data_IF_086388557815
#
_entry.id   IF_086388557815
#
_cell.length_a   1.000
_cell.length_b   1.000
_cell.length_c   1.000
_cell.angle_alpha   90.00
_cell.angle_beta   90.00
_cell.angle_gamma   90.00
#
_symmetry.space_group_name_H-M   'P 1'
#
loop_
_entity.id
_entity.type
_entity.pdbx_description
1 polymer ?
#
# COMPACT_ATOMS: atom_id res chain seq x y z
N UNK A 1 -26.15 0.67 9.39
CA UNK A 1 -26.38 -0.65 8.94
C UNK A 1 -25.49 -1.58 9.60
N UNK A 2 -25.66 -2.57 10.42
CA UNK A 2 -25.01 -3.23 11.21
C UNK A 2 -25.52 -4.95 11.05
N UNK A 3 -24.49 -6.01 10.71
CA UNK A 3 -24.69 -7.18 9.80
C UNK A 3 -23.45 -7.85 10.75
N UNK A 4 -24.21 -9.39 10.69
CA UNK A 4 -23.22 -10.29 11.18
C UNK A 4 -23.61 -11.49 10.54
N UNK A 5 -23.41 -11.73 9.05
CA UNK A 5 -23.65 -12.40 8.29
C UNK A 5 -22.75 -12.11 6.69
N UNK A 6 -22.80 -13.48 5.90
CA UNK A 6 -22.62 -12.97 4.15
C UNK A 6 -23.27 -11.83 3.79
N UNK A 7 -22.68 -11.18 3.02
CA UNK A 7 -23.23 -10.02 2.09
C UNK A 7 -22.73 -10.53 0.61
N UNK A 8 -23.70 -10.85 0.14
CA UNK A 8 -23.42 -11.27 -1.19
C UNK A 8 -22.98 -10.37 -1.80
N UNK A 9 -23.94 -9.21 -2.61
CA UNK A 9 -24.06 -7.61 -3.05
C UNK A 9 -24.59 -6.70 -2.30
N UNK A 10 -24.17 -5.61 -2.16
CA UNK A 10 -24.38 -4.37 -1.72
C UNK A 10 -24.14 -3.64 -2.64
N UNK A 11 -24.70 -2.85 -3.65
CA UNK A 11 -24.50 -1.59 -4.85
C UNK A 11 -24.10 -0.08 -3.55
N UNK A 12 -24.75 0.14 -2.62
CA UNK A 12 -24.32 1.58 -1.86
C UNK A 12 -24.45 1.59 -0.50
N UNK A 13 -23.83 1.38 -0.27
CA UNK A 13 -24.21 2.52 1.55
C UNK A 13 -23.49 3.83 1.75
N UNK A 14 -24.60 4.75 1.93
CA UNK A 14 -24.27 6.16 2.44
C UNK A 14 -23.35 6.57 3.25
N UNK A 15 -23.77 5.93 4.61
CA UNK A 15 -23.53 6.72 5.73
C UNK A 15 -22.32 5.52 6.49
N UNK A 16 -22.85 4.46 7.22
CA UNK A 16 -21.99 3.37 7.95
C UNK A 16 -22.49 2.66 8.30
N UNK A 17 -21.75 1.59 7.71
CA UNK A 17 -21.84 0.19 7.95
C UNK A 17 -20.61 -0.23 8.47
N UNK A 18 -20.85 -1.62 9.13
CA UNK A 18 -20.30 -2.47 10.13
C UNK A 18 -20.49 -3.25 9.99
N UNK A 19 -19.61 -4.43 9.84
CA UNK A 19 -20.21 -5.79 9.37
C UNK A 19 -18.70 -6.83 10.28
N UNK A 20 -19.31 -7.67 10.32
CA UNK A 20 -18.81 -8.87 10.73
C UNK A 20 -18.74 -9.88 10.08
N UNK A 21 -18.01 -10.34 9.25
CA UNK A 21 -18.15 -11.70 8.32
C UNK A 21 -17.97 -11.27 6.59
N UNK A 22 -18.00 -11.98 5.77
CA UNK A 22 -17.96 -11.81 4.68
C UNK A 22 -18.68 -11.20 3.40
N UNK A 23 -18.05 -9.90 2.82
CA UNK A 23 -18.70 -9.31 1.93
C UNK A 23 -18.14 -9.27 0.66
N UNK A 24 -19.02 -10.55 -0.37
CA UNK A 24 -18.63 -10.86 -1.72
C UNK A 24 -18.27 -9.58 -2.39
N UNK A 25 -19.31 -8.75 -2.14
CA UNK A 25 -19.16 -7.21 -3.28
C UNK A 25 -19.54 -6.33 -2.60
N UNK A 26 -19.23 -5.36 -2.56
CA UNK A 26 -19.51 -4.01 -2.20
C UNK A 26 -19.20 -2.63 -3.69
N UNK A 27 -19.84 -1.99 -3.97
CA UNK A 27 -19.55 -1.09 -4.67
C UNK A 27 -19.35 0.01 -4.61
N UNK A 28 -20.28 0.72 -3.45
CA UNK A 28 -19.99 2.20 -3.08
C UNK A 28 -20.24 1.90 -2.21
N UNK A 29 -19.19 2.75 -0.61
CA UNK A 29 -19.23 3.48 0.12
C UNK A 29 -18.91 4.61 0.17
N UNK A 30 -20.01 5.41 0.29
CA UNK A 30 -19.60 7.33 0.79
C UNK A 30 -18.92 7.71 1.61
N UNK A 31 -19.06 7.22 2.71
CA UNK A 31 -18.78 7.76 4.56
C UNK A 31 -17.81 6.87 4.84
N UNK A 32 -18.17 5.89 6.06
CA UNK A 32 -17.52 4.98 6.67
C UNK A 32 -18.11 3.43 6.78
N UNK A 33 -16.74 2.60 6.00
CA UNK A 33 -17.31 1.22 5.78
C UNK A 33 -16.00 0.24 7.59
N UNK A 34 -16.46 -0.24 8.39
CA UNK A 34 -15.95 -1.01 9.25
C UNK A 34 -16.13 -2.82 9.47
N UNK A 35 -14.97 -3.23 8.84
CA UNK A 35 -15.28 -4.77 8.63
C UNK A 35 -14.23 -5.53 9.22
N UNK A 36 -14.70 -6.08 9.95
CA UNK A 36 -14.19 -7.70 10.52
C UNK A 36 -14.08 -8.89 9.92
N UNK A 37 -13.35 -9.41 8.90
CA UNK A 37 -13.65 -10.29 8.36
C UNK A 37 -12.90 -10.61 6.73
N UNK A 38 -13.68 -11.21 5.92
CA UNK A 38 -12.81 -10.85 4.53
C UNK A 38 -13.81 -9.93 3.27
N UNK A 39 -13.53 -8.70 2.86
CA UNK A 39 -13.62 -7.89 1.59
C UNK A 39 -13.11 -8.80 0.37
N UNK A 40 -13.53 -9.30 -0.64
CA UNK A 40 -13.84 -9.88 -1.87
C UNK A 40 -13.35 -8.80 -2.82
N UNK A 41 -14.43 -7.86 -3.42
CA UNK A 41 -14.12 -6.82 -4.17
C UNK A 41 -15.30 -5.73 -3.61
N UNK A 42 -13.84 -4.50 -3.23
CA UNK A 42 -14.94 -3.11 -3.08
C UNK A 42 -14.51 -2.17 -4.08
N UNK A 43 -15.27 -1.55 -5.07
CA UNK A 43 -15.29 -1.15 -6.33
C UNK A 43 -14.55 0.80 -5.85
N UNK A 44 -15.98 0.92 -5.24
CA UNK A 44 -15.29 2.49 -4.48
C UNK A 44 -15.98 2.51 -2.64
N UNK A 45 -14.52 3.31 -2.23
CA UNK A 45 -14.97 3.82 -0.73
C UNK A 45 -13.73 5.46 -1.05
N UNK A 46 -15.33 5.94 -0.87
CA UNK A 46 -14.65 7.35 -0.76
C UNK A 46 -14.04 7.67 -0.27
N UNK A 47 -14.49 7.47 1.88
CA UNK A 47 -14.36 8.73 2.63
C UNK A 47 -13.59 7.48 3.76
N UNK A 48 -13.70 6.58 4.39
CA UNK A 48 -13.31 5.80 5.57
C UNK A 48 -13.40 4.87 5.44
N UNK A 49 -12.23 3.52 4.95
CA UNK A 49 -12.13 2.04 5.27
C UNK A 49 -11.73 1.93 6.82
N UNK A 50 -12.09 0.67 7.38
CA UNK A 50 -11.24 0.00 8.32
C UNK A 50 -11.20 -1.13 8.63
N UNK A 51 -10.76 -2.21 7.93
CA UNK A 51 -10.23 -3.85 7.80
C UNK A 51 -9.74 -3.98 8.90
N UNK A 52 -10.11 -5.03 9.56
CA UNK A 52 -9.99 -6.59 10.37
C UNK A 52 -9.49 -7.36 9.73
N UNK A 53 -8.67 -8.03 8.86
CA UNK A 53 -9.07 -9.16 7.91
C UNK A 53 -8.29 -9.32 6.87
N UNK A 54 -9.28 -9.68 5.47
CA UNK A 54 -8.70 -9.63 4.22
C UNK A 54 -9.41 -8.42 3.22
N UNK A 55 -8.71 -8.35 2.54
CA UNK A 55 -9.68 -7.36 1.09
C UNK A 55 -8.59 -8.36 -0.24
N UNK A 56 -9.33 -8.44 -1.23
CA UNK A 56 -8.53 -9.29 -2.09
C UNK A 56 -8.85 -8.33 -3.15
N UNK A 57 -9.51 -7.32 -3.31
CA UNK A 57 -9.44 -6.56 -4.16
C UNK A 57 -9.98 -5.10 -4.10
N UNK A 58 -9.10 -3.75 -4.28
CA UNK A 58 -9.94 -3.00 -3.73
C UNK A 58 -9.71 -1.73 -4.47
N UNK A 59 -10.02 -1.33 -5.62
CA UNK A 59 -10.36 -0.53 -6.83
C UNK A 59 -9.66 0.91 -6.55
N UNK A 60 -10.84 1.61 -5.42
CA UNK A 60 -10.50 2.56 -5.76
C UNK A 60 -11.09 3.19 -4.43
N UNK A 61 -9.91 4.09 -3.40
CA UNK A 61 -9.71 4.77 -2.09
C UNK A 61 -9.57 5.92 -2.30
N UNK A 62 -10.51 7.34 -1.85
CA UNK A 62 -10.51 8.39 -1.92
C UNK A 62 -9.71 9.09 -0.69
N UNK A 63 -9.91 8.68 0.23
CA UNK A 63 -9.85 9.29 1.63
C UNK A 63 -8.67 8.68 2.36
N UNK A 64 -9.10 7.50 3.11
CA UNK A 64 -8.44 7.03 4.17
C UNK A 64 -8.78 5.55 4.46
N UNK A 65 -7.82 4.39 4.38
CA UNK A 65 -7.59 2.97 4.72
C UNK A 65 -6.67 2.79 5.74
N UNK A 66 -7.49 2.16 7.04
CA UNK A 66 -6.77 1.02 7.39
C UNK A 66 -7.13 -0.35 7.58
N UNK A 67 -5.74 -1.34 7.38
CA UNK A 67 -6.10 -2.47 7.69
C UNK A 67 -4.90 -2.76 8.50
N UNK A 68 -5.64 -4.02 8.83
CA UNK A 68 -4.76 -4.92 9.65
C UNK A 68 -4.92 -6.05 9.33
N UNK A 69 -3.97 -6.46 8.33
CA UNK A 69 -4.44 -8.21 7.36
C UNK A 69 -3.27 -8.17 6.50
N UNK A 70 -4.37 -8.92 5.33
CA UNK A 70 -4.06 -8.93 4.58
C UNK A 70 -4.38 -7.96 3.17
N UNK A 71 -3.65 -7.36 2.17
CA UNK A 71 -4.27 -6.88 1.25
C UNK A 71 -3.72 -7.24 0.10
N UNK A 72 -4.61 -7.93 -1.13
CA UNK A 72 -4.50 -8.61 -2.56
C UNK A 72 -5.10 -7.21 -3.43
N UNK A 73 -4.15 -6.80 -4.24
CA UNK A 73 -4.43 -6.11 -5.57
C UNK A 73 -5.33 -4.42 -5.16
N UNK A 74 -4.29 -4.13 -4.69
CA UNK A 74 -4.85 -2.37 -5.17
C UNK A 74 -4.55 -1.88 -6.27
N UNK A 75 -5.66 -1.36 -6.69
CA UNK A 75 -5.10 -0.95 -7.99
C UNK A 75 -4.98 0.32 -7.78
N UNK A 76 -5.78 1.46 -7.56
CA UNK A 76 -5.64 2.93 -7.35
C UNK A 76 -6.14 3.28 -5.89
N UNK A 77 -4.93 4.09 -5.42
CA UNK A 77 -5.18 4.82 -3.81
C UNK A 77 -4.97 6.12 -3.86
N UNK A 78 -6.10 7.18 -3.99
CA UNK A 78 -5.64 8.87 -4.05
C UNK A 78 -5.61 8.95 -3.11
N UNK A 79 -5.05 8.10 -1.57
CA UNK A 79 -5.18 8.69 -0.06
C UNK A 79 -4.00 8.23 0.75
N UNK A 80 -4.43 8.21 1.96
CA UNK A 80 -3.69 7.84 3.16
C UNK A 80 -4.08 6.51 3.27
N UNK A 81 -2.56 5.60 3.53
CA UNK A 81 -2.67 4.36 3.43
C UNK A 81 -2.21 3.72 4.89
N UNK A 82 -2.77 3.20 5.86
CA UNK A 82 -2.24 2.15 6.75
C UNK A 82 -2.12 0.99 7.07
N UNK A 83 -1.44 0.42 6.93
CA UNK A 83 -1.03 -1.66 6.83
C UNK A 83 -0.45 -1.72 7.98
N UNK A 84 -0.80 -2.47 8.98
CA UNK A 84 0.06 -4.14 9.62
C UNK A 84 -0.58 -5.65 8.49
N UNK A 85 0.39 -5.98 8.65
CA UNK A 85 0.46 -7.37 7.63
C UNK A 85 1.06 -7.52 6.18
N UNK A 86 0.45 -7.72 5.69
CA UNK A 86 0.58 -8.00 4.31
C UNK A 86 0.51 -7.15 2.91
N UNK A 87 1.01 -6.74 2.25
CA UNK A 87 0.31 -6.55 0.62
C UNK A 87 0.96 -7.21 -0.57
N UNK A 88 0.23 -7.60 -1.33
CA UNK A 88 0.44 -8.72 -1.90
C UNK A 88 1.10 -7.98 -3.38
N UNK A 89 0.13 -6.96 -4.06
CA UNK A 89 0.30 -6.17 -5.05
C UNK A 89 0.13 -5.09 -4.49
N UNK A 90 0.70 -3.69 -4.97
CA UNK A 90 0.45 -2.33 -5.33
C UNK A 90 0.56 -1.85 -5.92
N UNK A 91 -0.17 -1.28 -7.35
CA UNK A 91 0.22 -0.80 -8.65
C UNK A 91 0.25 0.84 -8.56
N UNK A 92 -1.01 1.31 -7.69
CA UNK A 92 -0.67 2.86 -7.58
C UNK A 92 -1.05 3.36 -6.23
N UNK A 93 -0.21 4.22 -5.63
CA UNK A 93 -0.03 4.84 -4.52
C UNK A 93 0.03 6.74 -4.59
N UNK A 94 -0.81 7.21 -4.76
CA UNK A 94 -0.79 8.65 -5.16
C UNK A 94 -0.35 9.49 -4.21
N UNK A 95 -0.18 9.35 -2.52
CA UNK A 95 -0.46 10.35 -2.16
C UNK A 95 0.88 9.61 -1.02
N UNK A 96 -0.29 8.97 0.21
CA UNK A 96 0.91 9.05 1.69
C UNK A 96 0.36 7.51 2.22
N UNK A 97 1.90 6.38 1.86
CA UNK A 97 1.96 4.68 2.68
C UNK A 97 2.25 5.07 3.75
N UNK A 98 1.95 4.17 5.17
CA UNK A 98 2.71 3.92 5.97
C UNK A 98 2.28 2.86 6.41
N UNK A 99 3.36 1.85 6.11
CA UNK A 99 3.19 0.22 5.98
C UNK A 99 4.62 -0.62 6.81
N UNK A 100 3.75 -1.24 8.14
CA UNK A 100 4.73 -1.84 9.06
C UNK A 100 4.00 -4.13 8.88
N UNK A 101 5.07 -4.11 7.60
CA UNK A 101 4.52 -5.16 6.64
C UNK A 101 5.90 -5.83 5.77
N UNK A 102 5.03 -6.63 4.61
CA UNK A 102 6.01 -7.63 3.52
C UNK A 102 5.09 -6.79 2.60
N UNK A 103 5.52 -5.89 1.47
CA UNK A 103 4.82 -5.74 0.00
C UNK A 103 5.97 -6.82 -0.75
N UNK A 104 5.16 -7.48 -1.60
CA UNK A 104 5.49 -8.43 -2.55
C UNK A 104 5.91 -7.40 -3.89
N UNK A 105 4.97 -6.74 -4.23
CA UNK A 105 4.83 -5.86 -5.24
C UNK A 105 4.61 -5.08 -5.31
N UNK A 106 5.18 -3.29 -5.61
CA UNK A 106 5.10 -2.06 -5.59
C UNK A 106 5.36 -1.65 -6.79
N UNK A 107 4.17 -1.27 -7.98
CA UNK A 107 4.73 -0.76 -9.42
C UNK A 107 5.28 0.71 -9.08
N UNK A 108 4.48 1.81 -8.63
CA UNK A 108 4.31 3.23 -8.32
C UNK A 108 3.89 3.70 -6.95
N UNK A 109 5.10 4.53 -6.65
CA UNK A 109 4.50 5.14 -5.61
C UNK A 109 5.46 6.95 -5.62
N UNK A 110 4.03 7.73 -6.10
CA UNK A 110 4.31 8.87 -6.16
C UNK A 110 4.73 10.37 -5.48
N UNK A 111 4.45 9.55 -4.38
CA UNK A 111 4.70 10.77 -3.26
C UNK A 111 5.43 10.69 -1.71
N UNK A 112 4.70 10.14 -1.11
CA UNK A 112 5.36 9.92 0.02
C UNK A 112 5.38 8.02 0.92
N UNK A 113 6.24 7.22 0.64
CA UNK A 113 6.53 6.40 1.62
C UNK A 113 7.25 5.91 2.82
N UNK A 114 6.96 5.50 3.58
CA UNK A 114 7.04 5.22 5.10
C UNK A 114 7.25 3.50 5.02
N UNK A 115 7.95 2.40 5.07
CA UNK A 115 7.93 1.37 5.53
C UNK A 115 8.37 0.83 6.11
N UNK A 116 8.37 0.12 7.42
CA UNK A 116 9.02 -1.27 8.12
C UNK A 116 8.49 -2.39 8.16
N UNK A 117 9.60 -3.17 7.33
CA UNK A 117 9.57 -4.58 6.66
C UNK A 117 10.30 -4.54 5.43
N UNK A 118 9.93 -5.67 4.54
CA UNK A 118 10.68 -6.06 3.51
C UNK A 118 9.74 -5.29 2.49
N UNK A 119 10.18 -5.05 1.35
CA UNK A 119 9.44 -5.06 -0.02
C UNK A 119 10.56 -5.95 -0.62
N UNK A 120 9.39 -6.47 -1.97
CA UNK A 120 10.67 -7.58 -2.66
C UNK A 120 11.05 -7.18 -3.99
N UNK A 121 9.80 -6.05 -4.56
CA UNK A 121 9.73 -5.73 -5.61
C UNK A 121 8.97 -4.15 -5.46
N UNK A 122 10.16 -3.16 -6.09
CA UNK A 122 9.53 -1.75 -6.26
C UNK A 122 10.31 -1.27 -7.67
N UNK A 123 9.07 -0.88 -8.31
CA UNK A 123 9.74 -0.46 -9.89
C UNK A 123 9.81 0.71 -9.88
N UNK A 124 9.18 2.00 -9.20
CA UNK A 124 9.05 3.26 -9.74
C UNK A 124 8.55 4.00 -8.33
N UNK A 125 9.70 4.62 -7.47
CA UNK A 125 9.36 5.97 -6.60
C UNK A 125 9.69 7.23 -7.35
N UNK A 126 8.87 8.23 -7.41
CA UNK A 126 8.84 9.80 -7.81
C UNK A 126 9.25 10.39 -6.67
N UNK A 127 9.20 10.41 -5.55
CA UNK A 127 9.34 11.28 -4.48
C UNK A 127 9.83 11.39 -3.18
N UNK A 128 9.33 10.50 -2.00
CA UNK A 128 9.69 10.11 -1.09
C UNK A 128 9.44 9.14 -0.50
N UNK A 129 10.72 8.40 -0.44
CA UNK A 129 10.63 7.12 0.37
C UNK A 129 11.47 7.01 1.66
N UNK A 130 11.38 6.14 2.59
CA UNK A 130 11.62 5.54 3.82
C UNK A 130 11.44 4.53 4.10
N UNK A 131 12.44 3.50 4.18
CA UNK A 131 12.37 2.20 4.19
C UNK A 131 13.28 1.78 5.46
N UNK A 132 13.04 1.10 6.97
CA UNK A 132 13.67 0.74 7.31
C UNK A 132 13.26 -1.24 7.22
N UNK A 133 14.55 -1.68 6.56
CA UNK A 133 14.20 -3.27 6.82
C UNK A 133 15.05 -3.51 4.93
N UNK A 134 14.73 -4.28 4.30
CA UNK A 134 15.24 -4.95 2.84
C UNK A 134 14.30 -4.50 1.73
N UNK A 135 15.28 -4.20 0.74
CA UNK A 135 14.41 -3.94 -0.60
C UNK A 135 15.56 -5.02 -1.34
N UNK A 136 14.63 -6.07 -1.99
CA UNK A 136 15.06 -7.15 -2.90
C UNK A 136 15.18 -6.83 -4.38
N UNK A 137 14.20 -5.76 -4.61
CA UNK A 137 14.50 -5.40 -6.01
C UNK A 137 14.14 -3.78 -6.51
N UNK A 138 14.91 -2.66 -6.68
CA UNK A 138 14.32 -1.85 -6.55
C UNK A 138 14.85 -0.97 -8.48
N UNK A 139 14.14 -0.53 -9.17
CA UNK A 139 14.57 -0.49 -10.70
C UNK A 139 14.66 1.15 -10.42
N UNK A 140 13.81 2.02 -10.35
CA UNK A 140 14.01 3.28 -10.95
C UNK A 140 13.52 4.34 -9.13
N UNK A 141 14.49 5.06 -8.88
CA UNK A 141 14.04 6.61 -7.47
C UNK A 141 14.42 7.74 -8.43
N UNK A 142 13.51 8.86 -8.25
CA UNK A 142 13.50 9.78 -8.81
C UNK A 142 14.46 11.17 -8.22
N UNK A 143 13.85 11.06 -6.48
CA UNK A 143 14.27 12.04 -5.93
C UNK A 143 14.35 12.44 -4.33
N UNK A 144 14.18 11.15 -3.40
CA UNK A 144 14.91 10.80 -2.35
C UNK A 144 14.41 9.84 -1.80
N UNK A 145 15.41 8.78 -1.49
CA UNK A 145 15.99 7.78 -0.56
C UNK A 145 16.16 7.58 0.49
N UNK A 146 15.69 7.12 1.80
CA UNK A 146 16.94 7.05 2.96
C UNK A 146 16.44 5.50 3.35
N UNK A 147 17.12 4.97 3.46
CA UNK A 147 17.44 3.11 3.71
C UNK A 147 18.19 2.93 4.49
N UNK A 148 17.26 1.94 5.53
CA UNK A 148 18.33 1.99 7.11
C UNK A 148 18.05 0.03 7.12
N UNK A 149 19.06 -0.33 6.09
CA UNK A 149 18.74 -1.95 5.60
C UNK A 149 19.84 -2.34 4.45
N UNK A 150 19.33 -3.29 3.55
CA UNK A 150 19.76 -3.66 2.93
C UNK A 150 18.76 -3.72 1.40
N UNK A 151 19.80 -3.44 0.15
CA UNK A 151 18.98 -2.95 -0.89
C UNK A 151 20.05 -3.87 -2.06
N UNK A 152 19.46 -4.75 -2.42
CA UNK A 152 19.78 -5.87 -3.59
C UNK A 152 18.55 -6.49 -4.83
N UNK A 153 18.91 -5.66 -6.34
CA UNK A 153 19.61 -4.91 -6.35
C UNK A 153 18.85 -3.32 -6.74
N UNK A 154 19.64 -2.30 -7.04
CA UNK A 154 18.86 -0.83 -7.50
C UNK A 154 19.70 -0.50 -8.79
N UNK A 155 18.87 -0.28 -9.36
CA UNK A 155 18.78 -0.24 -11.14
C UNK A 155 19.42 1.45 -11.36
N UNK A 156 18.76 2.08 -11.07
CA UNK A 156 18.68 3.57 -11.39
C UNK A 156 18.05 4.38 -9.50
N UNK A 157 19.28 5.33 -9.85
CA UNK A 157 18.70 6.97 -8.66
C UNK A 157 19.06 8.12 -9.29
N UNK A 158 17.89 8.93 -9.02
CA UNK A 158 17.91 10.16 -9.58
C UNK A 158 17.99 10.78 -8.54
N UNK A 159 18.76 12.04 -8.12
CA UNK A 159 18.86 13.29 -7.31
C UNK A 159 19.60 13.02 -5.68
N UNK A 160 18.83 11.98 -4.99
CA UNK A 160 19.38 11.90 -3.45
C UNK A 160 19.32 10.90 -2.75
N UNK A 161 19.96 9.46 -2.40
CA UNK A 161 20.06 8.91 -1.67
C UNK A 161 21.25 8.64 -0.71
N UNK A 162 20.66 8.07 0.43
CA UNK A 162 20.91 8.08 2.06
C UNK A 162 21.22 6.17 2.39
N UNK A 163 21.69 5.79 2.27
CA UNK A 163 21.51 4.09 2.75
C UNK A 163 22.44 4.03 3.83
N UNK A 164 22.35 3.88 5.02
CA UNK A 164 22.82 2.90 6.30
C UNK A 164 23.14 1.54 6.22
N UNK A 165 23.51 1.40 5.30
CA UNK A 165 24.05 -0.55 5.34
C UNK A 165 24.52 -1.06 3.94
N UNK A 166 23.74 -1.85 3.28
CA UNK A 166 24.21 -2.55 2.11
C UNK A 166 23.72 -2.42 0.90
N UNK A 167 24.59 -2.14 -0.22
CA UNK A 167 23.64 -1.70 -1.30
C UNK A 167 24.53 -3.00 -2.04
N UNK A 168 23.76 -3.81 -2.31
CA UNK A 168 24.81 -5.43 -3.11
C UNK A 168 25.14 -5.43 -4.51
N UNK A 169 24.00 -4.00 -5.38
CA UNK A 169 24.49 -3.94 -7.00
C UNK A 169 23.95 -2.64 -6.96
N UNK A 170 24.49 -2.07 -7.50
CA UNK A 170 24.42 -0.63 -8.08
C UNK A 170 24.81 0.17 -8.98
N UNK A 171 23.64 0.37 -10.46
CA UNK A 171 23.87 0.62 -11.26
C UNK A 171 24.58 1.62 -12.18
N UNK A 172 23.24 2.32 -11.65
CA UNK A 172 23.58 4.08 -12.24
C UNK A 172 22.89 4.81 -10.97
N UNK A 173 23.73 5.94 -10.70
CA UNK A 173 23.92 6.93 -9.84
C UNK A 173 24.04 8.01 -10.14
N UNK A 174 23.08 9.00 -10.30
CA UNK A 174 23.67 10.44 -10.62
C UNK A 174 23.91 11.41 -9.82
N UNK A 175 23.66 11.45 -8.83
CA UNK A 175 23.56 11.32 -7.14
C UNK A 175 24.22 11.49 -6.55
N UNK A 176 24.53 12.61 -5.46
CA UNK A 176 25.52 12.80 -4.38
C UNK A 176 25.16 11.63 -3.22
N UNK A 177 25.99 10.56 -3.09
CA UNK A 177 25.63 9.84 -1.81
C UNK A 177 26.32 10.06 -0.59
N UNK A 178 25.64 10.45 0.20
CA UNK A 178 26.26 10.12 1.66
C UNK A 178 25.72 9.19 2.62
#
# INVERSE_FOLDING_TARGET
MQTVELIHTLEQCLKRMQTMGLIHTLEQCLNRLQTVGLIHTLEQCLNRMQTVGLNHRLQQCLNRIQTVGLIHTPEQRLSRMQTVGLIHTLEQCLNRMQAMVLIHTLEQSLNRMQTVGLIHTLEQCLNRMQTVGLIHTLEQCFNSMQTVGLIHPLEQCLNRMQTVGLIHTLEQCTTQRY
#
